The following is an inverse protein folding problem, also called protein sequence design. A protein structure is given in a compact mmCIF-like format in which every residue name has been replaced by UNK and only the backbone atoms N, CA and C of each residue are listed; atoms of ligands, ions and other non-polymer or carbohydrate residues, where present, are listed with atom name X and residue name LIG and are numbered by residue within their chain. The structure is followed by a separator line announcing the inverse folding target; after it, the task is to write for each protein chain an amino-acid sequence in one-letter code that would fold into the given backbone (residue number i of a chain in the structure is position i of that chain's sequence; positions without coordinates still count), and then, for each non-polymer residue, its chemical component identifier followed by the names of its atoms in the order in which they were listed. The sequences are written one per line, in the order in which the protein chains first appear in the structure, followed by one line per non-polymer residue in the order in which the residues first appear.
data_IF_503544424653
#
_entry.id   IF_503544424653
#
_cell.length_a   1.000
_cell.length_b   1.000
_cell.length_c   1.000
_cell.angle_alpha   90.00
_cell.angle_beta   90.00
_cell.angle_gamma   90.00
#
_symmetry.space_group_name_H-M   'P 1'
#
loop_
_entity.id
_entity.type
_entity.pdbx_description
1 polymer ?
#
# COMPACT_ATOMS: atom_id res chain seq x y z
N UNK A 1 2.50 10.61 31.99
CA UNK A 1 1.79 9.78 30.55
C UNK A 1 1.79 9.78 29.38
N UNK A 2 1.74 8.41 28.37
CA UNK A 2 1.68 8.73 26.97
C UNK A 2 3.52 7.68 27.08
N UNK A 3 2.60 6.65 27.31
CA UNK A 3 3.68 5.46 26.77
C UNK A 3 2.83 4.63 25.68
N UNK A 4 2.92 5.15 24.44
CA UNK A 4 2.90 4.68 23.29
C UNK A 4 2.10 3.91 23.20
N UNK A 5 1.13 3.65 22.68
CA UNK A 5 -0.03 3.01 22.09
C UNK A 5 -0.07 1.41 21.64
N UNK A 6 -0.62 0.74 22.56
CA UNK A 6 -0.81 -0.65 22.80
C UNK A 6 -0.31 -1.48 21.17
N UNK A 7 0.88 -2.17 20.81
CA UNK A 7 1.01 -2.93 19.36
C UNK A 7 -0.67 -3.23 18.86
N UNK A 8 -0.94 -4.29 19.69
CA UNK A 8 -2.30 -4.27 19.40
C UNK A 8 -3.23 -3.21 18.61
N UNK A 9 -3.51 -2.15 19.11
CA UNK A 9 -4.39 -0.60 18.74
C UNK A 9 -3.82 -0.63 17.43
N UNK A 10 -2.47 -0.61 17.43
CA UNK A 10 -1.80 -0.44 16.12
C UNK A 10 -1.83 -0.96 15.05
N UNK A 11 -1.90 -2.46 15.56
CA UNK A 11 -2.34 -3.35 14.42
C UNK A 11 -3.99 -3.41 13.85
N UNK A 12 -4.65 -3.37 14.98
CA UNK A 12 -6.00 -3.22 13.89
C UNK A 12 -5.90 -1.75 13.59
N UNK A 13 -5.41 -0.51 13.75
CA UNK A 13 -5.74 0.67 12.61
C UNK A 13 -5.24 0.37 11.49
N UNK A 14 -3.57 -0.80 11.65
CA UNK A 14 -3.54 -0.62 10.30
C UNK A 14 -4.45 -1.35 9.18
N UNK A 15 -4.94 -2.81 9.99
CA UNK A 15 -5.80 -3.34 9.30
C UNK A 15 -7.04 -2.39 9.00
N UNK A 16 -7.51 -1.54 9.37
CA UNK A 16 -8.59 -0.78 8.63
C UNK A 16 -7.90 0.07 8.09
N UNK A 17 -6.74 0.95 8.04
CA UNK A 17 -6.32 1.37 6.74
C UNK A 17 -5.94 0.84 5.98
N UNK A 18 -5.16 -0.23 5.89
CA UNK A 18 -5.43 -1.51 4.89
C UNK A 18 -6.63 -1.51 4.06
N UNK A 19 -7.82 -2.48 4.84
CA UNK A 19 -9.34 -2.61 3.84
C UNK A 19 -9.28 -1.38 3.39
N UNK A 20 -9.19 0.30 3.55
CA UNK A 20 -9.97 0.88 3.18
C UNK A 20 -9.07 2.03 2.45
N UNK A 21 -7.80 1.26 2.32
CA UNK A 21 -6.98 1.53 0.88
C UNK A 21 -7.10 0.07 -0.39
N UNK A 22 -7.45 -0.95 0.08
CA UNK A 22 -7.71 -1.59 -1.04
C UNK A 22 -8.83 -1.84 -1.40
N UNK A 23 -10.04 -1.18 -1.07
CA UNK A 23 -11.39 -0.83 -1.76
C UNK A 23 -11.10 0.42 -2.40
N UNK A 24 -10.46 1.36 -1.78
CA UNK A 24 -9.89 2.32 -3.01
C UNK A 24 -9.56 2.35 -3.85
N UNK A 25 -8.40 0.99 -3.70
CA UNK A 25 -7.79 0.77 -5.33
C UNK A 25 -8.59 0.08 -5.73
N UNK A 26 -9.62 -1.06 -5.58
CA UNK A 26 -10.44 -1.41 -6.44
C UNK A 26 -11.55 -0.43 -6.91
N UNK A 27 -11.67 0.49 -6.25
CA UNK A 27 -12.50 1.65 -7.11
C UNK A 27 -11.98 2.36 -8.62
N UNK A 28 -10.56 2.44 -7.85
CA UNK A 28 -9.75 3.05 -9.43
C UNK A 28 -9.67 2.49 -10.26
N UNK A 29 -9.18 1.27 -10.05
CA UNK A 29 -9.11 -0.02 -11.28
C UNK A 29 -10.59 -0.43 -11.91
N UNK A 30 -11.46 -0.25 -11.36
CA UNK A 30 -12.98 -0.20 -11.62
C UNK A 30 -13.47 1.05 -12.40
N UNK A 31 -12.86 2.36 -12.30
CA UNK A 31 -12.61 3.23 -13.10
C UNK A 31 -12.05 3.47 -14.33
N UNK A 32 -10.78 3.14 -14.02
CA UNK A 32 -9.63 3.05 -15.22
C UNK A 32 -9.43 1.43 -15.78
N UNK A 33 -9.83 0.98 -16.97
CA UNK A 33 -9.64 -0.48 -17.03
C UNK A 33 -8.16 -0.02 -18.19
N UNK A 34 -7.92 0.71 -18.06
CA UNK A 34 -6.20 0.51 -18.86
C UNK A 34 -5.31 0.63 -17.59
N UNK A 35 -5.51 1.10 -16.47
CA UNK A 35 -4.94 0.63 -14.97
C UNK A 35 -5.23 -0.70 -14.71
N UNK A 36 -5.88 -1.57 -14.84
CA UNK A 36 -5.93 -2.65 -14.68
C UNK A 36 -5.03 -3.55 -15.13
N UNK A 37 -3.96 -3.95 -14.34
CA UNK A 37 -3.23 -4.77 -14.74
C UNK A 37 -3.46 -7.08 -15.41
N UNK A 38 -4.60 -6.76 -15.19
CA UNK A 38 -4.89 -7.97 -15.60
C UNK A 38 -4.74 -9.19 -14.59
N UNK A 39 -4.32 -9.00 -13.59
CA UNK A 39 -4.07 -9.96 -12.15
C UNK A 39 -4.74 -9.26 -11.15
N UNK A 40 -5.05 -10.27 -10.24
CA UNK A 40 -5.74 -9.83 -8.82
C UNK A 40 -4.79 -9.46 -7.95
N UNK A 41 -4.63 -8.11 -7.73
CA UNK A 41 -3.60 -7.48 -6.32
C UNK A 41 -4.38 -7.27 -5.30
N UNK A 42 -3.82 -7.81 -3.99
CA UNK A 42 -4.02 -7.10 -2.76
C UNK A 42 -3.16 -6.27 -2.31
N UNK A 43 -3.56 -5.36 -1.80
CA UNK A 43 -2.18 -4.04 -1.14
C UNK A 43 -2.79 -3.98 0.26
N UNK A 44 -1.30 -3.82 1.06
CA UNK A 44 -1.33 -3.88 2.47
C UNK A 44 -0.40 -2.31 2.74
N UNK A 45 -0.63 -1.30 3.35
CA UNK A 45 0.08 -0.37 3.82
C UNK A 45 0.44 -0.70 5.06
N UNK A 46 2.12 -0.27 5.38
CA UNK A 46 2.65 -0.74 6.69
C UNK A 46 3.25 0.78 7.10
N UNK A 47 2.99 1.29 8.41
CA UNK A 47 3.71 2.41 8.95
C UNK A 47 4.91 2.38 9.29
N UNK A 48 5.98 2.30 8.56
CA UNK A 48 7.32 2.27 9.36
C UNK A 48 7.84 2.64 10.47
N UNK A 49 7.41 3.14 11.35
CA UNK A 49 7.49 3.36 12.63
C UNK A 49 7.58 1.88 13.97
N UNK A 50 6.90 1.46 12.86
CA UNK A 50 6.23 -0.15 14.17
C UNK A 50 6.63 -1.63 13.68
N UNK A 51 7.41 -1.12 12.48
CA UNK A 51 7.98 -2.38 11.94
C UNK A 51 9.31 -2.68 12.21
N UNK A 52 10.24 -3.73 11.94
CA UNK A 52 11.88 -3.88 11.44
C UNK A 52 12.16 -3.29 10.54
N UNK A 53 12.96 -2.55 10.17
CA UNK A 53 13.59 -1.92 8.91
C UNK A 53 13.82 -3.20 7.89
N UNK A 54 13.12 -3.56 6.71
CA UNK A 54 13.62 -3.92 6.11
C UNK A 54 14.51 -3.97 4.76
N UNK A 55 15.54 -4.62 4.88
CA UNK A 55 16.98 -4.33 3.75
C UNK A 55 15.94 -4.64 2.04
N UNK A 56 16.03 -3.19 1.70
CA UNK A 56 15.56 -3.15 -0.03
C UNK A 56 16.73 -3.97 -0.71
N UNK A 57 15.77 -5.10 -1.51
CA UNK A 57 16.90 -5.47 -2.70
C UNK A 57 16.15 -5.50 -3.85
N UNK A 58 17.18 -4.89 -4.75
CA UNK A 58 17.17 -5.24 -6.37
C UNK A 58 16.16 -6.07 -7.26
N UNK A 59 14.91 -6.61 -7.09
CA UNK A 59 14.20 -8.04 -7.80
C UNK A 59 14.09 -7.66 -9.08
N UNK A 60 14.39 -8.63 -10.14
CA UNK A 60 14.27 -8.29 -11.48
C UNK A 60 12.61 -9.27 -11.56
N UNK A 61 11.65 -8.27 -11.32
CA UNK A 61 10.07 -8.76 -11.61
C UNK A 61 9.60 -8.26 -13.16
N UNK A 62 8.61 -9.53 -13.51
CA UNK A 62 8.04 -9.54 -14.59
C UNK A 62 7.36 -7.99 -14.58
N UNK A 63 6.98 -7.70 -15.96
CA UNK A 63 6.57 -6.63 -16.22
C UNK A 63 5.18 -6.78 -16.13
N UNK A 64 4.29 -7.88 -15.55
CA UNK A 64 2.99 -7.80 -14.77
C UNK A 64 3.03 -7.29 -13.78
N UNK A 65 3.85 -7.57 -12.85
CA UNK A 65 4.91 -6.87 -11.51
C UNK A 65 4.79 -5.45 -11.36
N UNK A 66 5.44 -5.18 -12.25
CA UNK A 66 6.22 -3.99 -12.62
C UNK A 66 4.79 -2.98 -12.59
N UNK A 67 4.41 -3.53 -14.01
CA UNK A 67 3.09 -2.55 -14.01
C UNK A 67 1.91 -2.31 -12.83
N UNK A 68 2.24 -3.57 -11.71
CA UNK A 68 0.83 -3.11 -10.67
C UNK A 68 1.77 -2.41 -9.49
N UNK A 69 3.03 -2.29 -9.13
CA UNK A 69 3.26 -1.38 -8.20
C UNK A 69 3.02 -0.41 -8.83
N UNK A 70 3.75 0.06 -10.23
CA UNK A 70 3.37 1.58 -10.74
C UNK A 70 1.85 1.96 -10.20
N UNK A 71 1.02 1.12 -10.99
CA UNK A 71 -0.54 1.83 -10.79
C UNK A 71 -0.41 1.90 -9.08
N UNK A 72 -0.20 1.33 -8.71
CA UNK A 72 -0.69 1.85 -7.07
C UNK A 72 -0.02 2.33 -6.53
N UNK A 73 1.29 3.14 -6.87
CA UNK A 73 1.98 4.30 -6.40
C UNK A 73 1.35 5.38 -7.39
N UNK A 74 0.89 5.78 -8.09
CA UNK A 74 0.14 7.04 -8.76
C UNK A 74 -1.26 7.59 -7.81
N UNK A 75 -1.98 5.98 -7.26
CA UNK A 75 -2.82 5.96 -6.12
C UNK A 75 -2.69 6.63 -5.28
N UNK A 76 -1.80 5.51 -4.81
CA UNK A 76 -0.90 6.22 -3.63
C UNK A 76 -0.53 7.85 -3.55
N UNK A 77 0.28 8.18 -4.31
CA UNK A 77 0.78 9.65 -4.38
C UNK A 77 -0.83 10.61 -4.91
N UNK A 78 -2.00 10.27 -5.20
CA UNK A 78 -2.53 11.04 -5.67
C UNK A 78 -4.02 11.35 -4.34
N UNK A 79 -3.44 10.20 -3.50
CA UNK A 79 -4.10 10.34 -1.83
C UNK A 79 -3.22 10.94 -0.86
N UNK A 80 -1.67 10.88 -0.89
CA UNK A 80 -1.14 11.29 0.49
C UNK A 80 0.12 12.55 -0.15
N UNK A 81 -0.16 13.40 0.07
CA UNK A 81 0.90 14.65 -0.37
C UNK A 81 2.50 14.44 -0.16
N UNK A 82 2.65 13.85 1.20
CA UNK A 82 3.65 14.20 2.18
C UNK A 82 3.86 12.87 2.68
N UNK A 83 3.74 11.44 2.06
CA UNK A 83 4.11 10.30 2.51
C UNK A 83 4.45 9.51 0.87
N UNK A 84 6.04 9.18 1.17
CA UNK A 84 6.32 8.44 0.15
C UNK A 84 6.10 6.82 0.49
N UNK A 85 5.52 6.13 -0.28
CA UNK A 85 5.73 4.17 -0.92
C UNK A 85 7.97 3.95 -0.82
N UNK A 86 8.28 3.92 -0.13
CA UNK A 86 8.89 2.94 -0.49
C UNK A 86 9.22 1.20 -0.83
#
# INVERSE_FOLDING_TARGET
MSKLADKRDVVGLQEQVARETQASFEEYLSNDPIANPGIDLTVTVLPTGFWPSYQSFDLNLPAEMIRCVEVFKELYQTKTKHRKLT
#
